data_IF_351110288591
#
_entry.id   IF_351110288591
#
_cell.length_a   1.000
_cell.length_b   1.000
_cell.length_c   1.000
_cell.angle_alpha   90.00
_cell.angle_beta   90.00
_cell.angle_gamma   90.00
#
_symmetry.space_group_name_H-M   'P 1'
#
loop_
_entity.id
_entity.type
_entity.pdbx_description
1 polymer ?
#
# COMPACT_ATOMS: atom_id res chain seq x y z
N UNK A 1 3.12 0.72 16.11
CA UNK A 1 2.63 0.57 14.62
C UNK A 1 3.43 0.09 13.83
N UNK A 2 2.77 -0.88 12.76
CA UNK A 2 3.81 -1.48 11.98
C UNK A 2 3.41 -1.43 10.43
N UNK A 3 4.88 -1.30 9.72
CA UNK A 3 4.52 -1.03 7.83
C UNK A 3 4.37 -2.54 7.39
N UNK A 4 2.79 -2.19 6.96
CA UNK A 4 2.35 -3.74 6.08
C UNK A 4 2.84 -3.20 4.93
N UNK A 5 3.49 -4.37 4.01
CA UNK A 5 3.98 -4.54 2.50
C UNK A 5 3.65 -5.13 1.84
N UNK A 6 3.29 -5.16 0.44
CA UNK A 6 3.29 -7.08 0.32
C UNK A 6 4.29 -7.56 0.05
N UNK A 7 5.04 -7.14 -0.66
CA UNK A 7 6.37 -8.07 -0.96
C UNK A 7 6.98 -8.96 0.77
N UNK A 8 6.77 -8.11 1.47
CA UNK A 8 6.85 -8.40 3.03
C UNK A 8 6.30 -9.65 3.52
N UNK A 9 4.68 -9.11 3.23
CA UNK A 9 3.92 -10.54 3.65
C UNK A 9 3.69 -11.72 2.85
N UNK A 10 3.92 -11.24 1.41
CA UNK A 10 4.22 -12.03 0.58
C UNK A 10 2.98 -12.58 -0.59
N UNK A 11 2.17 -11.07 -0.22
CA UNK A 11 0.78 -11.06 -0.55
C UNK A 11 -0.41 -10.35 0.20
N UNK A 12 -1.10 -10.15 -1.25
CA UNK A 12 -2.80 -9.36 -0.02
C UNK A 12 -3.11 -10.20 0.76
N UNK A 13 -3.36 -11.77 0.70
CA UNK A 13 -4.09 -12.52 1.27
C UNK A 13 -3.13 -12.05 3.17
N UNK A 14 -1.95 -13.19 3.32
CA UNK A 14 -1.60 -11.89 4.52
C UNK A 14 -1.33 -11.01 5.06
N UNK A 15 -1.61 -10.17 4.10
CA UNK A 15 -1.47 -8.54 4.79
C UNK A 15 -2.95 -8.31 5.33
N UNK A 16 -3.74 -8.88 5.10
CA UNK A 16 -5.04 -9.22 5.18
C UNK A 16 -5.13 -9.45 6.85
N UNK A 17 -4.45 -10.42 6.72
CA UNK A 17 -4.76 -11.57 8.03
C UNK A 17 -3.82 -10.46 9.35
N UNK A 18 -2.55 -10.32 8.53
CA UNK A 18 -1.08 -9.47 9.76
C UNK A 18 -2.05 -8.10 10.03
N UNK A 19 -2.83 -7.38 9.01
CA UNK A 19 -3.74 -6.11 9.72
C UNK A 19 -4.73 -6.19 10.59
N UNK A 20 -5.61 -7.69 10.65
CA UNK A 20 -6.20 -7.91 11.44
C UNK A 20 -5.54 -8.14 12.75
N UNK A 21 -4.62 -9.24 13.16
CA UNK A 21 -4.04 -9.90 13.74
C UNK A 21 -3.69 -8.42 14.84
N UNK A 22 -2.50 -7.38 14.14
CA UNK A 22 -1.89 -6.17 14.52
C UNK A 22 -3.20 -5.34 15.53
N UNK A 23 -4.30 -5.11 14.75
CA UNK A 23 -5.29 -4.37 15.39
C UNK A 23 -5.60 -5.29 16.75
N UNK A 24 -5.74 -6.11 17.19
CA UNK A 24 -6.33 -7.01 17.94
C UNK A 24 -5.30 -6.91 18.90
N UNK A 25 -3.90 -6.86 18.45
CA UNK A 25 -2.88 -6.76 19.60
C UNK A 25 -2.67 -5.23 19.52
N UNK A 26 -3.28 -4.48 19.61
CA UNK A 26 -3.43 -2.53 19.75
C UNK A 26 -2.23 -2.05 19.06
N UNK A 27 -1.63 -2.32 17.88
CA UNK A 27 -0.86 -1.83 16.89
C UNK A 27 -1.60 -0.94 16.13
N UNK A 28 -1.51 0.45 15.71
CA UNK A 28 -1.63 1.35 14.64
C UNK A 28 -1.15 0.83 13.40
N UNK A 29 -1.75 1.05 12.10
CA UNK A 29 -1.12 0.30 11.08
C UNK A 29 -1.06 1.49 9.91
N UNK A 30 0.30 1.40 9.61
CA UNK A 30 0.46 2.21 8.00
C UNK A 30 0.53 0.89 6.85
N UNK A 31 0.25 1.50 5.87
CA UNK A 31 0.40 0.31 4.43
C UNK A 31 1.75 1.41 3.44
N UNK A 32 2.63 0.94 3.32
CA UNK A 32 3.89 0.98 2.69
C UNK A 32 3.68 -0.01 1.48
N UNK A 33 4.87 0.56 0.09
CA UNK A 33 5.22 -0.39 -1.06
C UNK A 33 6.39 -0.17 -0.90
N UNK A 34 7.17 -0.95 -1.80
CA UNK A 34 8.53 -0.70 -2.52
C UNK A 34 8.54 0.23 -4.36
N UNK A 35 9.89 0.85 -4.95
CA UNK A 35 9.50 1.33 -5.68
C UNK A 35 8.93 0.07 -6.53
N UNK A 36 7.65 0.27 -7.38
CA UNK A 36 6.96 -0.80 -8.05
C UNK A 36 5.99 -0.10 -9.35
N UNK A 37 5.21 -0.48 -9.95
CA UNK A 37 4.24 0.13 -10.65
C UNK A 37 2.92 0.21 -10.28
N UNK A 38 1.91 0.76 -10.78
CA UNK A 38 0.63 1.33 -10.44
C UNK A 38 0.23 -0.17 -10.35
N UNK A 39 -0.24 -1.19 -10.67
CA UNK A 39 -0.58 -2.52 -10.04
C UNK A 39 -0.20 -3.09 -9.03
N UNK A 40 1.16 -2.62 -8.68
CA UNK A 40 1.24 -2.98 -7.21
C UNK A 40 0.61 -1.96 -6.11
N UNK A 41 0.69 -1.26 -6.19
CA UNK A 41 -0.64 -0.37 -5.75
C UNK A 41 -1.97 -0.29 -5.46
N UNK A 42 -2.35 -0.68 -6.92
CA UNK A 42 -3.73 -1.19 -6.74
C UNK A 42 -4.33 -2.31 -6.25
N UNK A 43 -2.79 -3.03 -6.16
CA UNK A 43 -3.39 -4.54 -4.95
C UNK A 43 -3.47 -4.30 -3.91
N UNK A 44 -2.55 -3.01 -3.40
CA UNK A 44 -3.00 -2.91 -1.64
C UNK A 44 -3.95 -2.23 -1.31
N UNK A 45 -4.88 -1.22 -1.98
CA UNK A 45 -5.69 -0.70 -2.00
C UNK A 45 -7.26 -1.07 -1.26
N UNK A 46 -7.64 -2.81 -1.04
CA UNK A 46 -8.43 -3.01 -0.10
C UNK A 46 -8.01 -3.24 1.46
N UNK A 47 -6.37 -2.32 2.08
CA UNK A 47 -5.85 -2.23 3.05
C UNK A 47 -6.14 -1.12 3.61
N UNK A 48 -6.72 0.52 2.45
CA UNK A 48 -6.62 1.38 2.61
C UNK A 48 -7.60 1.65 3.92
N UNK A 49 -8.75 1.48 4.03
CA UNK A 49 -9.61 2.11 5.42
C UNK A 49 -9.22 1.73 6.83
N UNK A 50 -7.95 0.87 6.42
CA UNK A 50 -7.72 0.18 7.95
C UNK A 50 -6.63 0.49 8.44
N UNK A 51 -5.75 1.82 7.27
CA UNK A 51 -4.24 2.50 7.52
C UNK A 51 -4.08 3.56 8.33
N UNK A 52 -3.56 4.19 9.23
CA UNK A 52 -3.46 5.95 10.12
C UNK A 52 -2.62 6.55 8.78
N UNK A 53 -1.69 6.02 7.52
CA UNK A 53 -0.77 6.02 7.11
C UNK A 53 -0.72 5.57 5.92
N UNK A 54 -0.99 6.62 4.61
CA UNK A 54 -0.28 5.05 3.14
C UNK A 54 0.57 5.94 3.15
N UNK A 55 2.09 5.29 2.02
CA UNK A 55 3.38 5.40 1.89
C UNK A 55 3.38 4.68 0.67
N UNK A 56 2.42 5.06 -0.61
CA UNK A 56 1.83 4.08 -2.08
C UNK A 56 2.71 5.19 -3.38
N UNK A 57 3.57 6.21 -3.36
CA UNK A 57 4.15 6.79 -3.96
C UNK A 57 4.88 6.41 -5.01
N UNK A 58 5.51 4.73 -4.60
CA UNK A 58 6.26 3.95 -5.63
C UNK A 58 6.38 4.14 -7.09
N UNK A 59 5.07 4.19 -7.92
CA UNK A 59 5.00 4.56 -9.09
C UNK A 59 5.80 5.87 -9.63
N UNK A 60 5.40 7.26 -8.99
CA UNK A 60 6.05 8.16 -8.96
C UNK A 60 7.44 8.38 -8.92
N UNK A 61 8.27 7.24 -8.13
CA UNK A 61 9.30 7.18 -8.54
C UNK A 61 10.29 6.71 -9.73
N UNK A 62 9.16 5.99 -10.65
CA UNK A 62 9.86 5.63 -11.63
C UNK A 62 9.40 6.98 -13.22
N UNK A 63 10.59 6.20 -14.09
CA UNK A 63 10.62 7.55 -14.81
C UNK A 63 9.49 7.36 -16.28
N UNK A 64 8.60 5.92 -16.37
CA UNK A 64 7.56 5.86 -16.48
C UNK A 64 6.83 4.62 -16.20
N UNK A 65 5.51 4.97 -15.87
CA UNK A 65 4.57 3.84 -15.45
C UNK A 65 3.71 2.70 -16.20
N UNK A 66 3.47 1.81 -15.86
CA UNK A 66 1.90 1.16 -17.14
C UNK A 66 1.39 2.03 -17.20
N UNK A 67 0.49 1.46 -18.53
CA UNK A 67 -0.93 2.03 -19.05
C UNK A 67 -2.37 1.26 -19.08
N UNK A 68 -3.08 1.69 -18.42
CA UNK A 68 -3.59 2.78 -17.48
C UNK A 68 -2.81 2.84 -16.03
N UNK A 69 -1.87 4.05 -16.09
CA UNK A 69 -1.63 4.25 -14.37
C UNK A 69 -2.64 4.87 -13.54
N UNK A 70 -1.78 4.67 -12.55
CA UNK A 70 -3.46 5.18 -11.13
C UNK A 70 -2.64 6.99 -11.46
N UNK A 71 -3.62 8.10 -10.82
CA UNK A 71 -3.18 9.46 -10.96
C UNK A 71 -2.84 10.03 -9.64
N UNK A 72 -1.09 10.39 -9.63
CA UNK A 72 -1.04 10.76 -8.50
C UNK A 72 -1.02 12.49 -8.53
N UNK A 73 -0.74 13.53 -7.76
CA UNK A 73 -0.51 14.31 -7.46
C UNK A 73 0.32 14.80 -6.17
N UNK A 74 1.62 15.58 -5.76
CA UNK A 74 2.27 15.81 -4.38
C UNK A 74 1.34 15.35 -3.68
N UNK A 75 1.45 14.38 -3.23
CA UNK A 75 0.94 13.94 -1.50
C UNK A 75 -0.47 13.70 -1.54
N UNK A 76 -0.86 12.67 -2.95
CA UNK A 76 -2.73 12.56 -3.05
C UNK A 76 -2.50 11.21 -4.15
N UNK A 77 -2.90 10.32 -4.06
CA UNK A 77 -3.23 9.43 -4.97
C UNK A 77 -4.96 9.63 -4.90
N UNK A 78 -5.29 9.71 -6.11
CA UNK A 78 -6.97 9.50 -7.11
C UNK A 78 -7.49 8.16 -7.10
N UNK A 79 -8.40 8.04 -7.69
CA UNK A 79 -8.97 6.56 -7.52
C UNK A 79 -9.97 7.14 -8.43
#
# INVERSE_FOLDING_TARGET
>A
MINIKLDKTGGLTEALALATEAREQGFGLMLGCMLCTSRAISATLPLMPQVSFADLDGPTWLAVDVEPALRFTTGQLYL
#
